data_IF_618642302459
#
_entry.id   IF_618642302459
#
_cell.length_a   1.000
_cell.length_b   1.000
_cell.length_c   1.000
_cell.angle_alpha   90.00
_cell.angle_beta   90.00
_cell.angle_gamma   90.00
#
_symmetry.space_group_name_H-M   'P 1'
#
loop_
_entity.id
_entity.type
_entity.pdbx_description
1 polymer ?
#
# COMPACT_ATOMS: atom_id res chain seq x y z
N UNK A 1 0.26 10.23 6.87
CA UNK A 1 0.87 10.86 5.81
C UNK A 1 0.51 10.72 4.95
N UNK A 2 0.32 11.68 3.51
CA UNK A 2 -0.10 11.67 2.43
C UNK A 2 0.61 11.11 1.31
N UNK A 3 0.07 10.69 -0.03
CA UNK A 3 0.41 10.28 -1.17
C UNK A 3 -0.57 11.01 -1.91
N UNK A 4 0.39 12.00 -2.88
CA UNK A 4 -0.22 12.69 -3.57
C UNK A 4 -0.01 12.06 -5.14
N UNK A 5 -1.13 11.73 -6.13
CA UNK A 5 -0.53 12.43 -7.70
C UNK A 5 0.04 14.02 -8.27
N UNK A 6 1.11 13.78 -8.67
CA UNK A 6 1.80 15.29 -9.18
C UNK A 6 0.98 15.23 -10.38
N UNK A 7 0.53 14.83 -11.13
CA UNK A 7 0.18 15.32 -12.71
C UNK A 7 -1.39 16.19 -12.79
N UNK A 8 -2.12 14.85 -11.39
CA UNK A 8 -3.67 15.67 -11.13
C UNK A 8 -3.60 16.88 -9.56
N UNK A 9 -2.23 16.54 -9.20
CA UNK A 9 -2.80 17.46 -8.02
C UNK A 9 -3.85 17.04 -6.86
N UNK A 10 -3.92 16.08 -6.27
CA UNK A 10 -5.00 15.07 -5.81
C UNK A 10 -4.02 14.48 -4.81
N UNK A 11 -5.15 13.90 -3.93
CA UNK A 11 -4.58 13.04 -2.93
C UNK A 11 -4.70 11.30 -2.92
N UNK A 12 -3.90 10.47 -3.60
CA UNK A 12 -4.62 9.61 -3.69
C UNK A 12 -4.57 8.68 -2.69
N UNK A 13 -3.96 8.35 -1.22
CA UNK A 13 -4.04 7.80 -0.23
C UNK A 13 -3.74 8.41 1.34
N UNK A 14 -4.35 8.15 2.60
CA UNK A 14 -3.17 8.47 3.77
C UNK A 14 -2.61 7.16 4.14
N UNK A 15 -1.60 7.71 4.45
CA UNK A 15 -1.08 6.14 5.21
C UNK A 15 -1.25 6.45 6.64
N UNK A 16 -1.89 5.52 7.24
CA UNK A 16 -2.43 5.88 8.70
C UNK A 16 -1.63 3.99 9.46
N UNK A 17 -0.78 4.86 10.45
CA UNK A 17 -0.61 3.34 11.27
C UNK A 17 1.04 3.85 12.18
N UNK A 18 1.44 5.17 11.65
CA UNK A 18 2.44 5.75 12.43
C UNK A 18 1.45 6.65 13.83
N UNK A 19 2.38 6.04 15.42
CA UNK A 19 1.52 6.66 16.31
C UNK A 19 2.71 7.58 16.57
N UNK A 20 3.45 7.83 15.52
CA UNK A 20 4.25 9.71 16.18
C UNK A 20 5.28 10.24 14.76
N UNK A 21 5.38 11.28 15.41
CA UNK A 21 5.90 11.97 14.11
C UNK A 21 6.92 10.98 12.97
N UNK A 22 6.55 11.13 11.52
CA UNK A 22 7.14 10.42 10.65
C UNK A 22 8.14 11.91 10.10
N UNK A 23 9.17 11.33 10.09
CA UNK A 23 10.57 12.07 9.73
C UNK A 23 11.52 11.30 8.59
N UNK A 24 11.38 10.26 8.07
CA UNK A 24 11.41 9.87 7.12
C UNK A 24 10.50 9.16 5.42
N UNK A 25 10.67 9.63 4.19
CA UNK A 25 10.27 8.25 3.19
C UNK A 25 10.73 8.43 2.03
N UNK A 26 10.12 7.40 1.40
CA UNK A 26 11.36 6.73 0.08
C UNK A 26 10.47 6.16 -0.39
N UNK A 27 10.56 6.01 -1.79
CA UNK A 27 10.19 4.96 -2.79
C UNK A 27 10.82 4.31 -3.15
N UNK A 28 10.22 3.13 -3.33
CA UNK A 28 11.65 1.53 -4.34
C UNK A 28 11.83 2.40 -5.16
N UNK A 29 13.28 2.02 -5.96
CA UNK A 29 13.61 2.35 -7.27
C UNK A 29 12.45 2.07 -8.39
N UNK A 30 11.70 0.72 -8.08
CA UNK A 30 10.86 0.15 -8.74
C UNK A 30 9.28 1.16 -8.96
N UNK A 31 9.36 1.51 -8.00
CA UNK A 31 8.09 2.90 -7.63
C UNK A 31 6.92 2.10 -6.72
N UNK A 32 6.97 0.29 -6.61
CA UNK A 32 5.98 -0.52 -6.11
C UNK A 32 6.09 -0.55 -4.50
N UNK A 33 6.75 0.32 -4.22
CA UNK A 33 6.22 0.25 -2.71
C UNK A 33 7.22 1.45 -1.91
N UNK A 34 6.58 1.71 -0.61
CA UNK A 34 6.56 3.41 -0.12
C UNK A 34 7.39 2.67 1.05
N UNK A 35 8.12 3.07 2.20
CA UNK A 35 9.13 3.06 3.27
C UNK A 35 8.77 4.09 3.97
N UNK A 36 8.40 4.14 5.07
CA UNK A 36 8.22 5.42 5.98
C UNK A 36 9.17 4.75 7.44
N UNK A 37 10.03 5.74 7.98
CA UNK A 37 10.29 5.63 9.35
C UNK A 37 9.88 7.12 10.45
N UNK A 38 9.51 6.84 11.78
CA UNK A 38 8.92 7.17 12.30
C UNK A 38 9.22 7.08 13.82
N UNK A 39 9.30 8.53 14.36
CA UNK A 39 9.46 8.41 15.87
C UNK A 39 8.81 7.16 16.71
N UNK A 40 8.17 6.67 16.73
CA UNK A 40 7.31 5.83 16.64
C UNK A 40 8.11 4.36 17.07
N UNK A 41 9.21 4.40 17.12
CA UNK A 41 10.01 3.39 17.10
C UNK A 41 10.04 2.56 15.92
N UNK A 42 9.50 2.74 14.79
CA UNK A 42 8.91 1.64 13.82
C UNK A 42 9.32 2.12 12.47
N UNK A 43 9.55 1.21 11.44
CA UNK A 43 9.34 1.81 9.78
C UNK A 43 8.08 1.03 9.54
N UNK A 44 7.71 1.24 8.71
CA UNK A 44 6.53 0.61 7.63
C UNK A 44 6.91 0.61 6.42
N UNK A 45 6.56 -0.21 5.84
CA UNK A 45 6.51 -1.02 4.53
C UNK A 45 4.97 -0.55 3.82
N UNK A 46 4.70 -0.01 3.20
CA UNK A 46 3.39 0.41 2.02
C UNK A 46 3.67 0.05 0.77
N UNK A 47 2.26 -0.48 0.15
CA UNK A 47 1.93 -1.10 -1.40
C UNK A 47 2.17 0.37 -1.69
N UNK A 48 2.56 0.67 -3.03
CA UNK A 48 2.16 1.50 -3.56
C UNK A 48 0.77 1.49 -4.29
N UNK A 49 0.27 2.66 -4.96
CA UNK A 49 -1.11 2.93 -5.62
C UNK A 49 -1.02 1.55 -7.38
N UNK A 50 0.50 2.06 -7.68
CA UNK A 50 0.64 1.24 -9.20
C UNK A 50 0.92 -0.33 -8.81
N UNK A 51 1.38 -0.91 -7.61
CA UNK A 51 1.27 -1.92 -7.29
C UNK A 51 -0.11 -2.98 -7.03
N UNK A 52 -1.16 -2.04 -6.21
CA UNK A 52 -2.20 -2.41 -6.31
C UNK A 52 -3.21 -2.71 -7.52
N UNK A 53 -3.02 -1.61 -8.46
CA UNK A 53 -3.57 -1.95 -9.32
C UNK A 53 -3.17 -2.81 -10.51
N UNK A 54 -1.63 -3.52 -10.43
CA UNK A 54 -1.05 -4.49 -11.03
C UNK A 54 -2.05 -5.90 -10.75
N UNK A 55 -1.98 -5.48 -9.02
CA UNK A 55 -2.16 -6.93 -8.22
C UNK A 55 -3.67 -7.30 -8.53
N UNK A 56 -4.64 -6.31 -8.80
CA UNK A 56 -6.03 -6.09 -9.33
C UNK A 56 -6.53 -6.38 -10.37
N UNK A 57 -5.52 -5.68 -11.81
CA UNK A 57 -5.91 -6.56 -12.66
C UNK A 57 -5.33 -7.99 -13.02
N UNK A 58 -4.33 -8.26 -12.46
CA UNK A 58 -3.80 -9.60 -12.21
C UNK A 58 -5.14 -10.71 -11.39
N UNK A 59 -5.75 -10.28 -10.66
CA UNK A 59 -6.65 -10.75 -10.21
C UNK A 59 -8.73 -10.86 -11.04
N UNK A 60 -8.27 -10.39 -11.96
CA UNK A 60 -9.92 -10.08 -12.49
C UNK A 60 -9.37 -10.92 -13.75
N UNK A 61 -7.78 -11.35 -14.01
CA UNK A 61 -7.51 -12.24 -14.95
C UNK A 61 -7.18 -14.04 -14.59
N UNK A 62 -7.93 -14.50 -13.46
CA UNK A 62 -7.67 -15.43 -12.87
C UNK A 62 -8.93 -16.07 -13.07
N UNK A 63 -8.55 -17.62 -13.61
CA UNK A 63 -9.67 -18.20 -13.23
C UNK A 63 -9.16 -19.91 -11.84
N UNK A 64 -10.18 -19.41 -11.50
CA UNK A 64 -11.40 -18.62 -11.08
C UNK A 64 -11.07 -16.89 -10.53
N UNK A 65 -11.24 -15.53 -10.49
CA UNK A 65 -10.83 -14.91 -10.53
C UNK A 65 -11.41 -14.53 -8.56
N UNK A 66 -11.18 -15.45 -7.88
CA UNK A 66 -11.28 -15.31 -6.22
C UNK A 66 -9.87 -15.13 -5.83
N UNK A 67 -9.94 -14.75 -4.82
CA UNK A 67 -8.83 -13.80 -3.88
C UNK A 67 -8.66 -15.65 -2.86
N UNK A 68 -7.35 -16.37 -3.08
CA UNK A 68 -6.94 -17.01 -2.20
C UNK A 68 -7.72 -17.12 -0.74
N UNK A 69 -7.37 -18.22 -0.10
CA UNK A 69 -7.54 -17.97 1.21
C UNK A 69 -6.08 -17.41 2.44
N UNK A 70 -4.95 -17.84 1.33
CA UNK A 70 -4.11 -17.02 2.30
C UNK A 70 -3.81 -15.35 1.62
N UNK A 71 -3.82 -14.96 0.22
CA UNK A 71 -4.39 -13.64 -0.37
C UNK A 71 -5.41 -12.60 0.90
N UNK A 72 -6.18 -13.19 0.80
CA UNK A 72 -7.37 -12.40 2.27
C UNK A 72 -6.99 -12.73 3.30
N UNK A 73 -6.49 -13.07 4.23
CA UNK A 73 -5.01 -12.99 4.85
C UNK A 73 -4.60 -12.38 5.18
N UNK A 74 -3.95 -11.80 4.11
CA UNK A 74 -2.33 -11.29 3.75
C UNK A 74 -3.39 -9.31 3.97
N UNK A 75 -4.18 -9.64 2.75
CA UNK A 75 -4.94 -8.58 2.68
C UNK A 75 -6.00 -7.69 3.89
N UNK A 76 -6.21 -8.56 4.88
CA UNK A 76 -7.27 -8.30 6.21
C UNK A 76 -8.36 -8.35 5.37
N UNK A 77 -9.04 -9.09 4.42
CA UNK A 77 -10.00 -9.53 3.43
C UNK A 77 -11.34 -10.45 4.67
N UNK A 78 -10.74 -10.71 5.77
CA UNK A 78 -11.42 -11.76 6.46
C UNK A 78 -12.54 -11.22 7.57
N UNK A 79 -13.65 -11.86 7.44
CA UNK A 79 -14.82 -11.35 7.50
C UNK A 79 -15.17 -11.11 9.44
N UNK A 80 -16.78 -10.12 9.33
CA UNK A 80 -16.53 -9.51 11.10
C UNK A 80 -17.18 -10.95 11.81
#
# INVERSE_FOLDING_TARGET
>A
MLVWDAATRSVIRRLNGHTSFVFGAAFSPDGQTIVTASHDRTARIWPSVAQLLEEADALIQRDPPEFTPEERTRFGLEGD
#
